data_IF_807999484068
#
_entry.id   IF_807999484068
#
_cell.length_a   1.000
_cell.length_b   1.000
_cell.length_c   1.000
_cell.angle_alpha   90.00
_cell.angle_beta   90.00
_cell.angle_gamma   90.00
#
_symmetry.space_group_name_H-M   'P 1'
#
loop_
_entity.id
_entity.type
_entity.pdbx_description
1 polymer ?
#
# COMPACT_ATOMS: atom_id res chain seq x y z
N UNK A 1 -1.39 -8.40 -17.99
CA UNK A 1 -1.90 -8.05 -16.68
C UNK A 1 -2.13 -6.58 -16.82
N UNK A 2 -0.78 -5.88 -17.22
CA UNK A 2 -0.70 -4.36 -17.12
C UNK A 2 -1.50 -3.73 -17.79
N UNK A 3 -1.79 -4.11 -19.51
CA UNK A 3 -2.57 -3.97 -20.04
C UNK A 3 -4.35 -3.81 -19.99
N UNK A 4 -4.20 -5.05 -19.03
CA UNK A 4 -6.04 -4.98 -18.54
C UNK A 4 -6.21 -3.85 -17.15
N UNK A 5 -5.13 -3.52 -16.82
CA UNK A 5 -5.11 -2.62 -15.76
C UNK A 5 -5.33 -1.16 -16.30
N UNK A 6 -4.70 -0.99 -17.46
CA UNK A 6 -4.70 0.14 -18.29
C UNK A 6 -5.67 0.85 -18.77
N UNK A 7 -6.88 -0.12 -19.05
CA UNK A 7 -7.65 0.10 -19.72
C UNK A 7 -8.87 0.93 -18.61
N UNK A 8 -8.56 0.57 -17.48
CA UNK A 8 -9.62 1.24 -16.66
C UNK A 8 -9.02 2.52 -16.52
N UNK A 9 -7.72 3.43 -16.29
CA UNK A 9 -7.62 4.78 -16.70
C UNK A 9 -7.62 4.82 -18.04
N UNK A 10 -7.57 4.82 -19.07
CA UNK A 10 -8.26 4.82 -20.41
C UNK A 10 -9.89 5.07 -20.30
N UNK A 11 -10.65 4.42 -19.45
CA UNK A 11 -11.90 4.48 -19.30
C UNK A 11 -11.90 6.01 -18.16
N UNK A 12 -11.49 6.08 -17.67
CA UNK A 12 -11.71 6.95 -16.59
C UNK A 12 -11.22 8.53 -17.24
N UNK A 13 -10.68 8.52 -18.66
CA UNK A 13 -10.69 9.14 -19.20
C UNK A 13 -11.74 9.59 -20.70
N UNK A 14 -12.50 9.03 -20.65
CA UNK A 14 -13.04 9.02 -21.86
C UNK A 14 -14.35 9.59 -21.46
N UNK A 15 -14.99 10.44 -22.52
CA UNK A 15 -15.74 11.52 -22.51
C UNK A 15 -17.04 11.18 -22.38
N UNK A 16 -17.30 10.35 -22.58
CA UNK A 16 -19.06 9.72 -22.16
C UNK A 16 -19.38 9.04 -20.70
N UNK A 17 -18.62 9.81 -19.69
CA UNK A 17 -19.37 8.93 -18.24
C UNK A 17 -19.79 10.41 -17.42
N UNK A 18 -21.01 9.51 -17.09
CA UNK A 18 -22.08 10.39 -16.68
C UNK A 18 -21.27 11.32 -14.98
N UNK A 19 -20.30 10.49 -14.55
CA UNK A 19 -19.52 11.06 -12.85
C UNK A 19 -18.64 12.51 -13.11
N UNK A 20 -18.71 13.73 -12.66
CA UNK A 20 -18.08 15.00 -12.68
C UNK A 20 -16.81 14.65 -12.25
N UNK A 21 -16.50 13.65 -11.24
CA UNK A 21 -15.49 13.56 -10.59
C UNK A 21 -15.01 12.76 -10.60
N UNK A 22 -13.95 13.11 -11.52
CA UNK A 22 -12.78 11.46 -12.21
C UNK A 22 -11.90 11.76 -11.97
N UNK A 23 -10.83 10.80 -11.65
CA UNK A 23 -9.71 11.28 -11.31
C UNK A 23 -8.53 9.83 -10.95
N UNK A 24 -7.48 10.01 -11.33
CA UNK A 24 -6.38 8.87 -10.91
C UNK A 24 -5.65 8.90 -9.96
N UNK A 25 -5.05 7.75 -9.06
CA UNK A 25 -4.34 8.25 -7.66
C UNK A 25 -2.90 7.39 -8.09
N UNK A 26 -1.96 7.04 -8.29
CA UNK A 26 -1.24 6.62 -8.80
C UNK A 26 1.04 6.22 -8.31
N UNK A 27 0.63 5.09 -8.11
CA UNK A 27 2.00 5.15 -7.14
C UNK A 27 3.50 5.23 -8.71
N UNK A 28 4.24 6.25 -8.79
CA UNK A 28 5.02 6.20 -9.27
C UNK A 28 6.54 5.96 -8.80
N UNK A 29 6.93 5.52 -7.85
CA UNK A 29 7.50 4.33 -7.02
C UNK A 29 7.95 2.89 -7.87
N UNK A 30 7.02 2.52 -8.32
CA UNK A 30 7.10 1.14 -9.32
C UNK A 30 6.76 1.65 -10.83
N UNK A 31 7.43 1.13 -11.43
CA UNK A 31 8.16 1.18 -12.86
C UNK A 31 6.50 1.30 -13.55
N UNK A 32 6.02 0.25 -13.45
CA UNK A 32 4.78 0.66 -14.24
C UNK A 32 3.61 1.64 -14.16
N UNK A 33 3.94 2.70 -13.15
CA UNK A 33 3.01 3.68 -12.54
C UNK A 33 3.15 4.62 -13.46
N UNK A 34 4.42 5.01 -13.89
CA UNK A 34 4.65 5.89 -15.26
C UNK A 34 3.44 5.75 -16.49
N UNK A 35 3.62 4.21 -17.37
CA UNK A 35 2.93 3.76 -17.93
C UNK A 35 1.59 4.09 -17.82
N UNK A 36 0.92 3.57 -16.86
CA UNK A 36 -0.25 3.74 -16.26
C UNK A 36 -0.80 5.22 -16.19
N UNK A 37 0.29 6.12 -15.82
CA UNK A 37 -0.23 7.49 -16.14
C UNK A 37 -0.26 7.92 -17.65
N UNK A 38 0.69 7.62 -18.97
CA UNK A 38 0.38 7.87 -19.89
C UNK A 38 -0.92 7.50 -20.76
N UNK A 39 -2.06 6.41 -19.75
CA UNK A 39 -3.19 6.15 -20.19
C UNK A 39 -4.04 6.74 -19.59
N UNK A 40 -4.27 7.88 -18.90
CA UNK A 40 -5.16 8.68 -18.24
C UNK A 40 -5.00 10.21 -18.42
N UNK A 41 -5.83 10.96 -18.84
CA UNK A 41 -6.19 12.52 -18.94
C UNK A 41 -6.94 12.64 -18.12
N UNK A 42 -7.50 12.65 -17.50
CA UNK A 42 -7.46 12.84 -15.57
C UNK A 42 -7.53 13.42 -14.81
N UNK A 43 -7.86 14.28 -14.09
CA UNK A 43 -6.44 14.98 -12.59
C UNK A 43 -6.06 13.71 -12.02
N UNK A 44 -5.27 13.66 -11.59
CA UNK A 44 -4.14 12.61 -11.19
C UNK A 44 -3.48 13.39 -10.02
N UNK A 45 -3.61 12.35 -9.05
CA UNK A 45 -2.92 12.78 -7.62
C UNK A 45 -1.54 11.40 -8.00
N UNK A 46 -0.33 11.83 -8.17
CA UNK A 46 1.08 10.60 -7.78
C UNK A 46 1.13 10.28 -6.52
N UNK A 47 1.52 9.26 -5.91
CA UNK A 47 2.14 9.45 -4.71
C UNK A 47 3.32 8.45 -4.59
N UNK A 48 4.54 8.84 -3.40
CA UNK A 48 5.42 8.09 -3.50
C UNK A 48 5.82 8.13 -2.00
N UNK A 49 7.28 7.17 -1.79
CA UNK A 49 7.59 7.13 -0.38
C UNK A 49 9.43 7.90 -0.80
N UNK A 50 9.41 8.09 -2.14
CA UNK A 50 10.71 8.54 -2.64
C UNK A 50 11.02 10.51 -2.45
N UNK A 51 9.61 10.78 -2.26
CA UNK A 51 9.69 12.10 -2.57
C UNK A 51 9.24 12.21 -3.95
N UNK A 52 8.67 11.68 -4.87
CA UNK A 52 9.02 11.93 -6.64
C UNK A 52 7.70 12.41 -6.80
N UNK A 53 5.97 11.81 -5.87
CA UNK A 53 4.50 12.57 -6.32
C UNK A 53 4.60 13.62 -6.18
N UNK A 54 2.97 14.20 -5.99
CA UNK A 54 2.67 15.12 -5.35
C UNK A 54 1.77 15.41 -4.34
N UNK A 55 2.11 13.84 -4.15
CA UNK A 55 1.14 13.05 -2.61
C UNK A 55 2.72 12.37 -1.96
N UNK A 56 3.62 12.17 -1.10
CA UNK A 56 4.28 11.79 -0.74
C UNK A 56 4.14 11.57 1.15
N UNK A 57 4.92 10.17 1.20
CA UNK A 57 5.13 9.84 2.59
C UNK A 57 6.71 10.31 3.01
N UNK A 58 7.08 11.27 3.80
CA UNK A 58 8.40 11.01 4.79
C UNK A 58 8.63 10.84 6.33
N UNK A 59 9.95 10.83 6.30
CA UNK A 59 10.02 10.10 7.89
C UNK A 59 9.54 8.62 8.24
N UNK A 60 9.37 7.89 7.30
CA UNK A 60 9.12 6.73 8.07
C UNK A 60 9.38 6.01 8.84
N UNK A 61 8.84 5.56 10.25
CA UNK A 61 9.14 4.97 11.20
C UNK A 61 8.29 4.11 11.38
N UNK A 62 8.81 2.57 11.26
CA UNK A 62 7.75 1.13 11.71
C UNK A 62 8.08 0.69 12.69
N UNK A 63 7.37 0.02 13.51
CA UNK A 63 7.57 -0.56 14.50
C UNK A 63 6.67 -1.82 14.42
N UNK A 64 6.46 -2.68 15.32
CA UNK A 64 5.63 -4.59 14.98
C UNK A 64 4.20 -4.08 15.20
N UNK A 65 3.83 -3.25 15.53
CA UNK A 65 2.47 -2.52 15.67
C UNK A 65 2.19 -1.10 14.98
N UNK A 66 2.49 -0.49 14.32
CA UNK A 66 2.81 1.07 13.96
C UNK A 66 3.41 1.36 12.78
N UNK A 67 3.01 2.21 12.19
CA UNK A 67 4.21 3.32 11.53
C UNK A 67 3.56 4.69 11.70
N UNK A 68 4.48 5.07 11.58
CA UNK A 68 4.44 6.79 11.37
C UNK A 68 5.19 7.53 10.64
N UNK A 69 4.60 8.47 9.87
CA UNK A 69 5.16 9.02 8.98
C UNK A 69 4.70 10.72 8.51
N UNK A 70 5.18 11.18 7.96
CA UNK A 70 4.90 12.70 7.47
C UNK A 70 4.54 12.67 5.73
N UNK A 71 3.07 12.90 5.98
CA UNK A 71 2.58 13.14 4.42
C UNK A 71 2.56 14.66 4.12
N UNK A 72 2.98 14.75 2.91
CA UNK A 72 3.50 16.00 2.47
C UNK A 72 2.31 16.18 1.27
N UNK A 73 1.85 17.28 0.65
CA UNK A 73 0.32 17.35 -0.33
C UNK A 73 0.54 19.00 -0.44
N UNK A 74 0.53 19.67 -1.55
CA UNK A 74 0.77 20.91 -1.89
C UNK A 74 1.46 22.10 -0.98
N UNK A 75 3.02 21.49 -0.36
CA UNK A 75 3.30 22.01 0.57
C UNK A 75 2.84 22.78 1.68
N UNK A 76 2.15 21.21 2.09
CA UNK A 76 1.52 21.18 3.63
C UNK A 76 2.40 19.79 4.02
N UNK A 77 2.32 19.92 5.06
CA UNK A 77 3.04 18.09 5.93
C UNK A 77 1.76 18.04 7.20
N UNK A 78 1.39 16.84 7.18
CA UNK A 78 0.27 16.24 7.66
C UNK A 78 1.48 15.01 8.95
N UNK A 79 1.57 15.16 9.64
CA UNK A 79 2.18 13.46 10.62
C UNK A 79 0.85 12.71 10.79
N UNK A 80 1.00 11.57 10.10
CA UNK A 80 0.26 10.34 10.05
C UNK A 80 0.62 9.38 10.94
N UNK A 81 -0.55 8.49 12.05
CA UNK A 81 -0.05 7.66 12.84
C UNK A 81 -1.04 6.11 12.45
N UNK A 82 -0.76 4.78 12.37
CA UNK A 82 -1.77 4.44 11.85
C UNK A 82 -0.95 2.59 12.69
N UNK A 83 -2.29 1.82 12.98
CA UNK A 83 -2.27 0.43 13.88
C UNK A 83 -1.75 -0.22 12.74
N UNK A 84 -1.03 0.23 12.02
CA UNK A 84 -0.68 -0.87 10.94
C UNK A 84 1.21 -0.87 10.65
N UNK A 85 1.31 -2.19 10.18
CA UNK A 85 2.98 -1.57 9.67
C UNK A 85 3.28 -2.40 8.58
N UNK A 86 4.49 -1.68 8.23
CA UNK A 86 5.01 -2.44 6.95
C UNK A 86 4.97 -1.29 5.41
N UNK A 87 5.90 -1.29 4.84
CA UNK A 87 6.25 -0.02 3.96
C UNK A 87 4.94 -0.34 2.67
N UNK A 88 4.52 -1.52 3.10
CA UNK A 88 3.57 -1.50 1.88
C UNK A 88 1.75 -1.18 2.25
N UNK A 89 2.09 -1.17 3.38
CA UNK A 89 0.81 -0.41 4.27
C UNK A 89 0.72 0.91 4.05
N UNK A 90 2.06 1.88 3.97
CA UNK A 90 2.28 3.12 3.59
C UNK A 90 1.53 3.57 2.50
N UNK A 91 1.89 2.65 1.10
CA UNK A 91 1.86 3.30 0.28
C UNK A 91 0.30 2.86 -0.43
N UNK A 92 -0.08 1.92 0.51
CA UNK A 92 -1.69 1.38 0.18
C UNK A 92 -2.33 3.05 0.82
N UNK A 93 -1.94 3.33 1.72
CA UNK A 93 -2.70 4.22 2.91
C UNK A 93 -2.63 5.63 2.00
N UNK A 94 -0.89 6.11 1.29
CA UNK A 94 -1.18 7.13 0.31
C UNK A 94 -2.14 7.20 -0.95
N UNK A 95 -2.38 5.84 -1.34
CA UNK A 95 -3.02 5.40 -2.42
C UNK A 95 -5.02 5.97 -2.01
N UNK A 96 -5.22 5.22 -0.66
CA UNK A 96 -6.46 5.99 0.17
C UNK A 96 -6.53 7.41 0.53
N UNK A 97 -5.98 8.14 0.79
CA UNK A 97 -5.31 9.43 1.09
C UNK A 97 -5.40 10.13 -0.33
N UNK A 98 -4.73 9.43 -1.73
CA UNK A 98 -5.17 10.76 -2.58
C UNK A 98 -6.35 10.10 -3.26
N UNK A 99 -6.87 9.15 -3.06
CA UNK A 99 -8.42 9.13 -3.14
C UNK A 99 -9.65 9.52 -2.46
N UNK A 100 -9.33 9.70 -1.34
CA UNK A 100 -10.30 10.69 -0.42
C UNK A 100 -9.67 12.14 -0.81
N UNK A 101 -8.62 12.66 -1.38
CA UNK A 101 -8.39 14.22 -1.88
C UNK A 101 -9.04 14.77 -2.66
N UNK A 102 -9.06 13.34 -3.92
CA UNK A 102 -10.17 13.55 -5.06
C UNK A 102 -11.14 13.68 -4.84
N UNK A 103 -11.77 13.09 -3.83
CA UNK A 103 -13.20 13.27 -3.39
C UNK A 103 -13.52 14.28 -2.61
N UNK A 104 -12.36 15.01 -2.57
CA UNK A 104 -12.47 16.60 -1.76
C UNK A 104 -12.95 16.33 0.04
N UNK A 105 -12.28 15.39 0.16
CA UNK A 105 -12.31 14.74 1.54
C UNK A 105 -10.85 15.57 2.17
N UNK A 106 -10.83 16.29 3.23
CA UNK A 106 -10.07 16.91 4.04
C UNK A 106 -8.85 15.92 5.03
N UNK A 107 -7.93 16.40 4.98
CA UNK A 107 -6.88 15.47 5.21
C UNK A 107 -7.05 15.40 7.28
N UNK A 108 -7.89 16.46 7.83
CA UNK A 108 -8.33 16.47 8.98
C UNK A 108 -9.09 15.23 9.45
N UNK A 109 -10.16 15.03 8.51
CA UNK A 109 -11.19 13.68 8.77
C UNK A 109 -10.35 12.51 7.98
N UNK A 110 -9.27 12.61 7.04
CA UNK A 110 -8.48 11.37 6.68
C UNK A 110 -7.61 11.22 7.85
N UNK A 111 -7.48 11.62 8.96
CA UNK A 111 -6.29 11.51 9.61
C UNK A 111 -7.33 10.85 10.82
N UNK A 112 -8.19 11.62 11.19
CA UNK A 112 -9.45 11.13 12.16
C UNK A 112 -9.72 9.24 11.88
N UNK A 113 -9.75 9.21 10.67
CA UNK A 113 -10.09 7.88 10.31
C UNK A 113 -8.88 6.70 10.34
N UNK A 114 -7.60 7.33 10.11
CA UNK A 114 -6.44 6.58 10.21
C UNK A 114 -6.11 5.97 11.51
N UNK A 115 -6.31 7.17 12.77
CA UNK A 115 -5.93 6.67 13.91
C UNK A 115 -7.06 5.58 14.61
N UNK A 116 -8.16 5.72 13.87
CA UNK A 116 -9.47 4.70 14.44
C UNK A 116 -9.07 3.17 13.42
N UNK A 117 -8.62 3.34 12.70
CA UNK A 117 -8.49 2.10 11.65
C UNK A 117 -7.67 0.92 12.23
N UNK A 118 -8.22 0.02 12.28
CA UNK A 118 -7.51 -1.54 13.11
C UNK A 118 -7.20 -2.12 11.62
N UNK A 119 -6.04 -3.10 11.30
CA UNK A 119 -5.60 -4.31 10.23
C UNK A 119 -6.80 -4.83 9.75
N UNK A 120 -6.18 -4.72 8.38
CA UNK A 120 -7.36 -5.73 7.67
C UNK A 120 -7.02 -7.64 7.77
N UNK A 121 -7.95 -8.10 8.53
CA UNK A 121 -7.74 -9.08 8.40
C UNK A 121 -6.80 -10.39 7.69
N UNK A 122 -6.04 -10.62 8.12
CA UNK A 122 -4.62 -11.79 7.56
C UNK A 122 -3.61 -10.83 6.16
N UNK A 123 -4.00 -9.23 6.46
CA UNK A 123 -2.94 -9.15 5.52
C UNK A 123 -2.01 -8.04 7.02
N UNK A 124 -0.66 -8.37 7.23
CA UNK A 124 0.13 -8.22 7.83
C UNK A 124 -0.49 -8.27 9.81
N UNK A 125 -1.84 -9.06 10.03
CA UNK A 125 -2.55 -9.28 10.81
C UNK A 125 -1.80 -9.95 12.19
N UNK A 126 -1.05 -8.98 13.14
CA UNK A 126 -0.81 -8.78 14.42
C UNK A 126 -1.35 -9.85 14.88
N UNK A 127 -1.28 -10.57 15.96
CA UNK A 127 -2.00 -11.51 16.95
C UNK A 127 -1.60 -11.02 18.00
N UNK A 128 -2.22 -11.04 19.05
CA UNK A 128 -1.51 -10.71 20.74
C UNK A 128 -2.73 -11.47 21.32
N UNK A 129 -2.07 -12.79 22.01
CA UNK A 129 -2.29 -13.46 23.27
C UNK A 129 -1.79 -13.78 24.16
N UNK A 130 -1.01 -12.86 24.50
CA UNK A 130 -0.14 -12.37 25.72
C UNK A 130 1.62 -13.08 25.26
N UNK A 131 1.91 -13.43 24.55
CA UNK A 131 3.14 -13.91 24.35
C UNK A 131 4.06 -12.94 24.16
N UNK A 132 5.22 -12.93 24.35
CA UNK A 132 6.55 -12.23 24.41
C UNK A 132 7.04 -12.21 22.50
N UNK A 133 6.55 -13.05 22.03
CA UNK A 133 6.83 -12.68 20.59
C UNK A 133 5.80 -12.32 19.33
N UNK A 134 6.00 -11.59 18.36
CA UNK A 134 5.10 -11.02 17.51
C UNK A 134 5.04 -12.20 16.37
N UNK A 135 3.41 -12.89 16.44
CA UNK A 135 2.49 -13.46 15.75
C UNK A 135 1.90 -12.95 14.46
N UNK A 136 2.09 -12.87 13.18
CA UNK A 136 1.84 -12.64 11.86
C UNK A 136 1.27 -13.04 11.30
N UNK A 137 -0.29 -13.02 10.39
CA UNK A 137 -0.42 -13.38 9.52
C UNK A 137 -1.29 -12.84 8.62
N UNK A 138 -0.65 -13.38 7.19
CA UNK A 138 -1.11 -12.81 5.98
C UNK A 138 -1.38 -13.36 5.07
N UNK A 139 -1.81 -13.51 3.84
CA UNK A 139 -2.75 -13.75 2.59
C UNK A 139 -1.48 -13.59 1.43
N UNK A 140 0.02 -13.40 1.54
CA UNK A 140 0.78 -13.70 0.87
C UNK A 140 0.86 -14.86 -0.14
N UNK A 141 0.41 -15.48 -0.97
CA UNK A 141 0.76 -16.09 -1.82
C UNK A 141 1.60 -16.23 -3.44
N UNK A 142 2.41 -15.48 -3.11
CA UNK A 142 2.91 -15.37 -4.46
C UNK A 142 4.47 -14.90 -4.42
N UNK A 143 5.53 -15.04 -4.99
CA UNK A 143 6.49 -15.10 -4.83
C UNK A 143 7.24 -13.60 -4.45
N UNK A 144 6.49 -12.52 -4.88
CA UNK A 144 6.56 -11.27 -4.53
C UNK A 144 5.89 -10.71 -3.26
N UNK A 145 4.66 -11.50 -3.08
CA UNK A 145 4.03 -11.04 -1.74
C UNK A 145 4.65 -11.53 -0.53
N UNK A 146 5.37 -12.64 -0.59
CA UNK A 146 6.24 -13.36 -0.06
C UNK A 146 7.88 -12.80 0.24
N UNK A 147 8.13 -12.13 -0.36
CA UNK A 147 8.94 -11.20 -0.14
C UNK A 147 8.82 -10.09 0.29
N UNK A 148 8.16 -9.04 -0.15
CA UNK A 148 7.46 -7.53 0.80
C UNK A 148 7.04 -8.04 2.17
N UNK A 149 6.63 -9.30 2.30
CA UNK A 149 6.06 -9.62 3.81
C UNK A 149 7.77 -10.25 4.53
N UNK A 150 8.52 -10.95 4.01
CA UNK A 150 9.41 -11.22 4.71
C UNK A 150 10.46 -9.55 4.64
N UNK A 151 10.99 -9.01 4.23
CA UNK A 151 11.65 -7.70 4.16
C UNK A 151 10.67 -6.78 5.16
N UNK A 152 9.64 -6.61 5.20
CA UNK A 152 8.89 -6.00 6.27
C UNK A 152 9.63 -6.59 7.72
N UNK A 153 8.96 -7.82 7.70
CA UNK A 153 9.89 -8.53 9.20
C UNK A 153 10.93 -8.42 9.39
N UNK A 154 12.06 -8.58 8.48
CA UNK A 154 13.48 -7.97 8.34
C UNK A 154 13.59 -6.58 9.24
N UNK A 155 12.90 -5.62 8.82
CA UNK A 155 13.08 -4.41 8.84
C UNK A 155 12.85 -3.93 10.50
N UNK A 156 11.57 -4.60 11.30
CA UNK A 156 10.95 -4.86 12.37
C UNK A 156 11.71 -5.92 13.13
N UNK A 157 12.19 -6.83 12.95
CA UNK A 157 12.89 -7.86 13.52
C UNK A 157 13.45 -7.61 14.99
N UNK A 158 13.46 -7.63 16.36
CA UNK A 158 14.67 -8.04 16.93
C UNK A 158 15.44 -9.20 17.17
N UNK A 159 14.86 -10.73 16.31
CA UNK A 159 15.71 -11.87 16.82
C UNK A 159 15.05 -12.75 15.38
N UNK A 160 15.07 -13.82 15.61
CA UNK A 160 14.87 -15.08 14.38
C UNK A 160 13.80 -14.59 13.80
N UNK A 161 13.73 -15.09 12.61
CA UNK A 161 11.89 -15.06 12.29
C UNK A 161 12.06 -16.41 11.93
N UNK A 162 11.03 -16.83 12.20
CA UNK A 162 10.38 -18.04 11.67
C UNK A 162 9.19 -18.09 10.54
N UNK A 163 9.03 -18.29 9.27
CA UNK A 163 8.17 -18.67 8.76
C UNK A 163 7.28 -19.82 8.40
N UNK A 164 6.10 -19.92 8.07
CA UNK A 164 5.42 -21.04 7.84
C UNK A 164 4.22 -20.35 6.46
N UNK A 165 4.94 -21.20 5.59
CA UNK A 165 3.61 -20.86 4.68
C UNK A 165 3.67 -22.29 3.78
N UNK A 166 2.80 -22.03 2.71
CA UNK A 166 2.32 -23.51 1.84
C UNK A 166 2.10 -22.58 0.34
N UNK A 167 2.34 -23.56 -0.98
CA UNK A 167 1.70 -23.27 -2.25
C UNK A 167 0.61 -24.03 -2.85
N UNK A 168 -0.51 -23.50 -2.15
CA UNK A 168 -1.49 -24.41 -2.21
C UNK A 168 -2.17 -24.60 -3.90
N UNK A 169 -3.13 -25.59 -4.04
CA UNK A 169 -3.76 -25.71 -5.57
C UNK A 169 -2.08 -26.38 -6.74
N UNK A 170 -3.19 -26.65 -7.73
CA UNK A 170 -2.52 -26.68 -9.15
C UNK A 170 -2.55 -25.67 -10.16
N UNK A 171 -3.02 -24.59 -9.45
CA UNK A 171 -2.71 -23.90 -10.84
C UNK A 171 -1.55 -23.04 -11.24
N UNK A 172 -0.76 -22.91 -9.97
CA UNK A 172 0.66 -22.30 -10.95
C UNK A 172 1.62 -23.04 -9.93
N UNK A 173 2.02 -24.51 -10.00
CA UNK A 173 2.88 -24.82 -9.45
C UNK A 173 4.69 -23.91 -9.99
N UNK A 174 5.09 -23.26 -10.67
CA UNK A 174 6.29 -22.81 -11.07
C UNK A 174 6.99 -22.00 -9.98
N UNK A 175 5.66 -21.61 -9.32
CA UNK A 175 6.07 -20.87 -8.40
C UNK A 175 6.33 -21.26 -7.07
N UNK A 176 6.71 -22.18 -6.60
CA UNK A 176 7.01 -23.54 -5.20
C UNK A 176 8.10 -23.38 -5.44
N UNK A 177 9.46 -23.59 -6.42
CA UNK A 177 10.56 -23.48 -6.34
C UNK A 177 11.36 -21.58 -5.91
N UNK A 178 10.56 -21.28 -6.47
CA UNK A 178 10.71 -19.57 -5.99
C UNK A 178 10.65 -19.16 -4.53
N UNK A 179 9.34 -19.37 -4.13
CA UNK A 179 9.21 -19.22 -2.46
C UNK A 179 9.69 -20.37 -1.88
N UNK A 180 10.51 -21.46 -2.27
CA UNK A 180 11.31 -22.01 -1.32
C UNK A 180 12.56 -21.92 -1.03
N UNK A 181 13.09 -20.78 -1.80
CA UNK A 181 14.41 -19.79 -1.73
C UNK A 181 14.14 -19.02 -0.65
#
# INVERSE_FOLDING_TARGET
YLAAKCKLFEQVSAANQEKDNKGAVINIDDSYGHRVMEKTTAPTITYSTLGKGTLNASDVHMSTKNSQYTVNYKGESYPVSMNTTGLFNVYNTLAAIGACLQEGISMAAIDTALKTFSSVPGRFELIEEGQDFAVVVDYAHTPDGLQNILETAKAIKENRIIIVFGCGGDRDSSKRPIMGK
#
